data_IF_556807436914
#
_entry.id   IF_556807436914
#
_cell.length_a   1.000
_cell.length_b   1.000
_cell.length_c   1.000
_cell.angle_alpha   90.00
_cell.angle_beta   90.00
_cell.angle_gamma   90.00
#
_symmetry.space_group_name_H-M   'P 1'
#
loop_
_entity.id
_entity.type
_entity.pdbx_description
1 polymer ?
#
# COMPACT_ATOMS: atom_id res chain seq x y z
N UNK A 1 15.11 -19.10 15.50
CA UNK A 1 14.58 -18.66 13.93
C UNK A 1 13.30 -17.65 13.99
N UNK A 2 12.49 -18.15 14.50
CA UNK A 2 11.08 -17.68 14.24
C UNK A 2 10.44 -16.33 15.41
N UNK A 3 11.64 -16.54 16.66
CA UNK A 3 11.43 -15.90 17.76
C UNK A 3 12.47 -14.69 17.21
N UNK A 4 13.39 -14.89 16.44
CA UNK A 4 15.03 -14.34 16.30
C UNK A 4 13.95 -12.85 15.03
N UNK A 5 13.05 -14.25 14.26
CA UNK A 5 12.46 -13.11 12.96
C UNK A 5 11.42 -12.01 13.59
N UNK A 6 10.55 -11.99 14.53
CA UNK A 6 10.03 -11.24 15.29
C UNK A 6 10.53 -10.15 16.12
N UNK A 7 12.13 -10.39 16.72
CA UNK A 7 12.84 -9.17 17.06
C UNK A 7 13.28 -8.71 16.49
N UNK A 8 13.63 -9.27 14.85
CA UNK A 8 14.37 -8.94 13.80
C UNK A 8 13.06 -7.81 13.21
N UNK A 9 11.76 -7.60 12.77
CA UNK A 9 10.93 -7.33 12.42
C UNK A 9 10.12 -6.24 13.44
N UNK A 10 10.69 -6.09 15.45
CA UNK A 10 10.42 -5.32 16.00
C UNK A 10 11.59 -4.36 15.66
N UNK A 11 12.51 -4.65 15.64
CA UNK A 11 13.67 -3.75 15.75
C UNK A 11 13.80 -2.67 14.25
N UNK A 12 13.01 -3.38 13.29
CA UNK A 12 12.65 -2.33 11.75
C UNK A 12 11.93 -1.73 12.30
N UNK A 13 10.25 -2.08 12.72
CA UNK A 13 9.25 -1.59 13.21
C UNK A 13 9.51 -0.28 14.11
N UNK A 14 10.78 -0.12 15.14
CA UNK A 14 10.75 0.89 16.00
C UNK A 14 11.78 1.81 15.22
N UNK A 15 12.62 1.41 14.17
CA UNK A 15 13.54 2.27 13.49
C UNK A 15 12.51 2.73 11.99
N UNK A 16 11.71 2.35 11.99
CA UNK A 16 10.62 3.22 10.91
C UNK A 16 9.69 4.23 11.60
N UNK A 17 9.21 3.44 13.10
CA UNK A 17 9.27 4.86 14.26
C UNK A 17 10.32 5.68 14.34
N UNK A 18 11.33 5.69 14.47
CA UNK A 18 12.13 6.65 14.65
C UNK A 18 12.58 8.05 13.69
N UNK A 19 12.25 6.92 12.43
CA UNK A 19 12.03 7.58 11.18
C UNK A 19 11.26 8.73 11.10
N UNK A 20 10.20 8.35 11.07
CA UNK A 20 8.59 9.06 11.19
C UNK A 20 8.82 10.30 12.21
N UNK A 21 9.14 10.05 13.31
CA UNK A 21 9.60 11.12 14.18
C UNK A 21 10.12 11.89 13.54
N UNK A 22 10.88 11.95 12.80
CA UNK A 22 11.87 12.85 12.29
C UNK A 22 11.67 14.17 11.11
N UNK A 23 10.40 13.58 10.83
CA UNK A 23 9.52 14.27 9.41
C UNK A 23 9.56 15.85 10.22
N UNK A 24 9.77 17.01 9.49
CA UNK A 24 9.12 18.05 9.25
C UNK A 24 7.86 18.31 10.13
N UNK A 25 7.69 19.75 10.38
CA UNK A 25 6.03 19.99 10.67
C UNK A 25 5.38 20.07 9.98
N UNK A 26 6.26 20.30 9.02
CA UNK A 26 5.41 21.11 7.42
C UNK A 26 5.07 19.71 6.93
N UNK A 27 5.13 18.98 7.18
CA UNK A 27 4.94 17.48 6.51
C UNK A 27 3.66 16.78 7.22
N UNK A 28 3.18 17.60 8.55
CA UNK A 28 2.31 17.22 9.03
C UNK A 28 0.44 16.69 8.04
N UNK A 29 -0.14 15.94 8.29
CA UNK A 29 -1.44 15.71 7.88
C UNK A 29 -2.49 16.45 9.33
N UNK A 30 -3.59 17.00 8.29
CA UNK A 30 -4.92 17.27 9.17
C UNK A 30 -6.10 16.56 8.41
N UNK A 31 -7.10 16.09 9.12
CA UNK A 31 -7.80 15.34 8.75
C UNK A 31 -8.72 16.60 8.27
N UNK A 32 -10.04 16.18 7.40
CA UNK A 32 -10.90 16.49 7.05
C UNK A 32 -12.20 15.28 7.02
N UNK A 33 -13.23 15.53 7.31
CA UNK A 33 -14.50 14.77 7.63
C UNK A 33 -15.09 16.04 5.71
N UNK A 34 -15.24 14.70 4.99
CA UNK A 34 -16.06 14.96 3.79
C UNK A 34 -17.59 14.41 4.01
N UNK A 35 -18.31 15.78 3.87
CA UNK A 35 -19.70 15.83 3.61
C UNK A 35 -20.23 15.31 2.78
N UNK A 36 -20.17 13.76 2.04
CA UNK A 36 -20.26 13.30 0.76
C UNK A 36 -21.28 12.88 0.35
N UNK A 37 -21.72 13.46 -0.69
CA UNK A 37 -23.32 13.35 -1.03
C UNK A 37 -23.49 11.65 -1.95
N UNK A 38 -22.20 11.09 -1.60
CA UNK A 38 -22.82 9.92 -2.50
C UNK A 38 -22.11 8.41 -1.62
N UNK A 39 -22.48 7.04 -2.17
CA UNK A 39 -22.45 6.72 -0.89
C UNK A 39 -21.04 5.87 -1.16
N UNK A 40 -20.27 5.48 -0.06
CA UNK A 40 -18.87 4.89 0.23
C UNK A 40 -18.66 3.24 0.61
N UNK A 41 -17.59 2.77 0.50
CA UNK A 41 -16.94 3.66 -0.64
C UNK A 41 -17.32 3.77 -2.12
N UNK A 42 -16.42 4.62 -2.69
CA UNK A 42 -16.66 5.26 -3.80
C UNK A 42 -15.19 4.92 -4.80
N UNK A 43 -15.30 5.61 -5.91
CA UNK A 43 -14.18 5.29 -7.04
C UNK A 43 -12.79 5.99 -6.67
N UNK A 44 -12.74 7.36 -5.72
CA UNK A 44 -12.07 8.12 -5.63
C UNK A 44 -11.77 8.54 -3.75
N UNK A 45 -12.54 7.67 -2.96
CA UNK A 45 -12.45 7.60 -1.55
C UNK A 45 -13.26 6.37 -1.08
N UNK A 46 -12.30 6.03 -0.30
CA UNK A 46 -12.79 4.78 0.56
C UNK A 46 -13.96 5.23 1.76
N UNK A 47 -13.26 6.48 2.67
CA UNK A 47 -14.47 6.93 3.66
C UNK A 47 -14.13 8.06 3.55
N UNK A 48 -15.17 8.79 4.30
CA UNK A 48 -15.61 9.53 4.82
C UNK A 48 -14.26 10.80 5.47
N UNK A 49 -13.55 10.44 5.85
CA UNK A 49 -12.23 11.00 6.35
C UNK A 49 -10.90 10.90 5.21
N UNK A 50 -10.82 12.30 5.17
CA UNK A 50 -9.30 12.51 4.30
C UNK A 50 -8.15 13.33 4.72
N UNK A 51 -6.97 12.72 4.46
CA UNK A 51 -5.31 13.80 5.17
C UNK A 51 -5.44 14.51 4.14
N UNK A 52 -5.38 15.99 4.17
CA UNK A 52 -4.83 16.80 3.53
C UNK A 52 -3.22 17.38 4.38
N UNK A 53 -2.29 18.03 3.28
CA UNK A 53 -0.82 18.23 3.15
C UNK A 53 -0.74 19.65 3.06
N UNK A 54 0.36 20.03 2.95
CA UNK A 54 0.71 21.28 2.67
C UNK A 54 1.25 20.74 0.58
N UNK A 55 1.78 19.92 0.86
CA UNK A 55 1.94 19.32 -0.98
C UNK A 55 1.97 18.01 -0.97
N UNK A 56 1.35 17.45 -2.01
CA UNK A 56 1.41 15.59 -2.37
C UNK A 56 2.84 15.02 -2.54
N UNK A 57 3.30 16.02 -2.37
CA UNK A 57 5.15 15.37 -2.27
C UNK A 57 4.89 15.05 -0.80
N UNK A 58 4.92 15.59 0.21
CA UNK A 58 5.35 15.49 1.59
C UNK A 58 3.95 14.38 2.13
N UNK A 59 2.98 14.10 1.33
CA UNK A 59 2.36 12.55 1.70
C UNK A 59 2.89 11.18 1.22
N UNK A 60 4.38 11.26 0.34
CA UNK A 60 4.77 10.49 -0.20
C UNK A 60 5.22 9.65 0.90
N UNK A 61 6.51 10.07 1.78
CA UNK A 61 6.42 9.64 2.99
C UNK A 61 5.55 8.85 3.44
N UNK A 62 4.68 8.99 4.48
CA UNK A 62 3.89 9.37 5.21
C UNK A 62 3.01 8.17 4.29
N UNK A 63 2.81 7.62 3.10
CA UNK A 63 2.37 6.31 2.43
C UNK A 63 3.21 5.29 2.45
N UNK A 64 4.41 5.63 2.59
CA UNK A 64 5.35 4.82 2.29
C UNK A 64 5.32 4.36 3.90
N UNK A 65 5.60 5.13 4.70
CA UNK A 65 5.80 4.29 5.78
C UNK A 65 4.36 3.67 6.78
N UNK A 66 3.38 3.94 6.18
CA UNK A 66 1.77 3.11 6.43
C UNK A 66 2.19 2.04 5.27
N UNK A 67 2.40 1.82 4.21
CA UNK A 67 2.40 0.82 3.24
C UNK A 67 3.80 -0.77 4.56
N UNK A 68 5.28 0.34 4.52
CA UNK A 68 5.55 -0.36 5.62
C UNK A 68 5.42 -0.68 7.09
N UNK A 69 4.53 -0.35 7.67
CA UNK A 69 3.50 -1.16 9.00
C UNK A 69 3.22 -1.87 8.63
N UNK A 70 2.04 -1.91 7.32
CA UNK A 70 1.40 -3.03 7.24
C UNK A 70 2.44 -4.44 6.67
N UNK A 71 3.32 -3.84 5.89
CA UNK A 71 3.93 -5.18 4.88
C UNK A 71 5.08 -5.87 6.51
N UNK A 72 5.21 -4.76 7.29
CA UNK A 72 5.87 -5.65 9.32
C UNK A 72 4.52 -6.51 9.87
N UNK A 73 3.64 -5.62 9.89
CA UNK A 73 2.66 -6.54 10.74
C UNK A 73 2.11 -7.78 10.00
N UNK A 74 1.84 -7.70 8.81
CA UNK A 74 1.68 -9.02 8.62
C UNK A 74 2.50 -10.19 8.26
N UNK A 75 4.33 -9.91 7.89
CA UNK A 75 5.19 -10.82 8.39
C UNK A 75 4.82 -11.23 9.79
N UNK A 76 4.77 -10.42 10.84
CA UNK A 76 4.84 -10.64 12.31
C UNK A 76 3.35 -11.79 12.22
N UNK A 77 2.62 -11.74 11.98
CA UNK A 77 1.62 -12.41 11.80
C UNK A 77 1.37 -13.66 11.48
N UNK A 78 1.94 -13.96 9.85
CA UNK A 78 2.55 -14.71 9.48
C UNK A 78 3.60 -15.48 10.39
N UNK A 79 4.63 -15.12 11.36
CA UNK A 79 5.14 -15.50 12.37
C UNK A 79 4.47 -16.53 13.23
N UNK A 80 3.83 -15.53 13.91
CA UNK A 80 2.68 -15.68 14.91
C UNK A 80 2.02 -17.20 14.84
N UNK A 81 1.34 -16.82 13.47
CA UNK A 81 0.79 -18.00 12.83
C UNK A 81 1.44 -19.11 12.92
N UNK A 82 3.12 -19.01 12.25
CA UNK A 82 3.51 -20.51 12.34
C UNK A 82 4.27 -20.94 13.81
N UNK A 83 4.76 -20.03 14.57
CA UNK A 83 5.00 -20.69 15.83
C UNK A 83 3.69 -21.19 16.96
N UNK A 84 2.56 -20.39 16.45
CA UNK A 84 1.56 -21.02 17.46
C UNK A 84 0.33 -21.44 16.36
N UNK A 85 0.15 -22.23 15.96
CA UNK A 85 -0.95 -22.88 15.39
C UNK A 85 -2.28 -22.86 16.16
N UNK A 86 -1.88 -23.40 16.77
CA UNK A 86 -3.48 -24.12 18.13
C UNK A 86 -3.85 -23.00 19.01
N UNK A 87 -2.77 -21.90 19.36
CA UNK A 87 -3.26 -21.24 20.26
C UNK A 87 -4.64 -20.62 19.78
N UNK A 88 -5.72 -20.16 20.57
CA UNK A 88 -6.65 -18.79 20.06
C UNK A 88 -5.85 -17.53 19.86
N UNK A 89 -6.53 -16.40 18.71
CA UNK A 89 -5.55 -15.19 18.54
C UNK A 89 -5.47 -14.91 20.19
N UNK A 90 -3.79 -14.83 19.69
CA UNK A 90 -3.05 -14.74 21.30
C UNK A 90 -3.22 -12.63 21.07
N UNK A 91 -3.22 -12.00 22.38
CA UNK A 91 -2.99 -10.72 21.69
C UNK A 91 -1.88 -9.71 21.13
N UNK A 92 -1.35 -10.81 20.48
CA UNK A 92 0.06 -10.21 19.93
C UNK A 92 -0.47 -9.97 18.18
N UNK A 93 -1.15 -11.42 17.70
CA UNK A 93 -1.88 -11.70 16.76
C UNK A 93 -3.08 -10.26 16.51
N UNK A 94 -3.75 -9.77 17.90
CA UNK A 94 -4.86 -8.90 17.25
C UNK A 94 -4.35 -7.38 17.31
N UNK A 95 -3.03 -7.44 18.27
CA UNK A 95 -2.35 -5.92 18.18
C UNK A 95 -2.13 -5.81 16.19
N UNK A 96 -1.27 -7.03 15.87
CA UNK A 96 -0.84 -6.98 14.39
C UNK A 96 -2.49 -6.57 13.61
N UNK A 97 -2.94 -6.97 13.13
CA UNK A 97 -4.47 -7.14 12.76
C UNK A 97 -4.63 -5.99 13.07
N UNK A 98 -4.74 -5.12 14.35
CA UNK A 98 -5.24 -3.63 14.70
C UNK A 98 -4.49 -2.52 13.99
N UNK A 99 -2.72 -2.69 13.94
CA UNK A 99 -1.94 -2.30 13.47
C UNK A 99 -2.48 -1.99 11.79
N UNK A 100 -2.05 -3.34 11.26
CA UNK A 100 -2.88 -3.46 9.63
C UNK A 100 -3.74 -2.31 9.28
N UNK A 101 -4.75 -2.51 10.17
CA UNK A 101 -6.18 -2.26 9.69
C UNK A 101 -6.16 -0.72 9.82
N UNK A 102 -5.56 -0.18 11.03
CA UNK A 102 -5.43 1.52 11.25
C UNK A 102 -4.38 2.02 9.81
N UNK A 103 -3.41 1.31 9.57
CA UNK A 103 -2.57 2.07 8.39
C UNK A 103 -2.69 1.59 7.11
N UNK A 104 -3.90 1.04 6.93
CA UNK A 104 -4.75 1.22 5.31
C UNK A 104 -5.57 2.15 5.33
N UNK A 105 -6.19 2.26 6.84
CA UNK A 105 -7.27 3.34 6.91
C UNK A 105 -6.54 4.52 6.44
N UNK A 106 -5.48 4.56 7.30
CA UNK A 106 -4.32 6.25 6.74
C UNK A 106 -4.23 6.19 5.35
N UNK A 107 -3.77 5.07 4.85
CA UNK A 107 -3.16 4.55 3.60
C UNK A 107 -4.34 5.29 2.44
N UNK A 108 -5.34 4.74 2.70
CA UNK A 108 -7.03 4.95 2.03
C UNK A 108 -7.54 6.59 1.95
N UNK A 109 -7.11 7.05 3.51
CA UNK A 109 -7.38 8.61 3.82
C UNK A 109 -6.57 9.64 3.13
N UNK A 110 -5.37 8.92 2.77
CA UNK A 110 -4.31 9.94 2.32
C UNK A 110 -4.27 9.97 0.66
N UNK A 111 -4.29 8.84 0.07
CA UNK A 111 -4.76 8.79 -1.81
C UNK A 111 -5.62 9.81 -2.00
N UNK A 112 -6.52 10.74 -1.74
CA UNK A 112 -7.46 11.24 -2.45
C UNK A 112 -6.88 12.40 -2.51
N UNK A 113 -5.92 13.01 -1.67
CA UNK A 113 -5.25 14.04 -1.88
C UNK A 113 -3.80 13.98 -2.76
N UNK A 114 -3.42 13.16 -2.71
CA UNK A 114 -2.02 12.25 -3.36
C UNK A 114 -2.78 12.64 -4.58
N UNK A 115 -3.76 12.10 -4.85
CA UNK A 115 -4.27 12.07 -6.31
C UNK A 115 -5.32 13.01 -6.87
N UNK A 116 -4.91 14.13 -6.09
CA UNK A 116 -5.75 15.43 -5.94
C UNK A 116 -7.08 15.51 -6.38
N UNK A 117 -8.01 14.71 -6.01
CA UNK A 117 -9.32 14.03 -6.09
C UNK A 117 -10.28 15.34 -5.37
N UNK A 118 -9.60 16.06 -4.03
CA UNK A 118 -10.22 17.19 -4.21
C UNK A 118 -9.03 18.27 -3.46
N UNK A 119 -9.59 19.80 -3.32
CA UNK A 119 -8.67 20.73 -2.91
C UNK A 119 -9.49 21.66 -1.41
N UNK A 120 -8.86 22.30 -0.47
CA UNK A 120 -9.60 22.75 0.23
C UNK A 120 -9.75 24.42 -0.97
N UNK A 121 -10.64 25.16 -0.71
CA UNK A 121 -10.62 26.53 -1.05
C UNK A 121 -11.44 27.45 0.42
N UNK A 122 -10.53 28.47 0.36
CA UNK A 122 -11.24 29.39 1.36
C UNK A 122 -12.91 29.89 0.89
N UNK A 123 -13.02 29.42 2.04
CA UNK A 123 -15.14 30.09 1.74
C UNK A 123 -14.66 32.01 1.60
N UNK A 124 -15.03 32.96 0.09
CA UNK A 124 -14.99 34.01 -0.06
C UNK A 124 -15.68 35.45 0.70
N UNK A 125 -16.01 34.71 2.10
CA UNK A 125 -16.88 35.55 2.71
C UNK A 125 -16.70 35.21 4.04
N UNK A 126 -15.53 35.75 4.74
CA UNK A 126 -15.94 35.88 6.42
C UNK A 126 -16.28 34.69 7.52
N UNK A 127 -16.61 33.02 7.08
CA UNK A 127 -17.09 32.55 8.00
C UNK A 127 -15.65 31.78 8.18
N UNK A 128 -15.23 31.23 8.78
CA UNK A 128 -14.04 30.30 8.94
C UNK A 128 -14.14 28.48 8.82
N UNK A 129 -15.17 28.53 7.57
CA UNK A 129 -15.55 27.17 7.25
C UNK A 129 -14.80 27.02 5.88
N UNK A 130 -13.66 26.23 5.68
CA UNK A 130 -12.72 25.86 5.01
C UNK A 130 -13.66 25.20 3.72
N UNK A 131 -13.93 25.10 2.67
CA UNK A 131 -14.68 24.59 1.54
C UNK A 131 -14.12 23.22 0.68
N UNK A 132 -14.47 22.34 0.88
CA UNK A 132 -13.59 21.07 -0.14
C UNK A 132 -14.48 21.31 -1.37
N UNK A 133 -13.29 21.50 -2.29
CA UNK A 133 -13.52 21.51 -3.78
C UNK A 133 -13.48 20.15 -4.40
N UNK A 134 -14.41 19.32 -4.70
CA UNK A 134 -14.18 17.96 -5.46
C UNK A 134 -13.92 18.03 -7.09
N UNK A 135 -12.56 17.09 -6.80
CA UNK A 135 -11.98 17.49 -8.43
C UNK A 135 -12.02 15.95 -8.62
N UNK A 136 -13.06 15.33 -9.00
CA UNK A 136 -13.18 13.94 -9.43
C UNK A 136 -13.23 13.57 -10.55
N UNK A 137 -13.47 15.20 -11.65
CA UNK A 137 -13.62 14.51 -13.18
C UNK A 137 -12.08 15.09 -13.61
N UNK A 138 -10.90 15.57 -13.33
CA UNK A 138 -9.60 15.93 -13.38
C UNK A 138 -9.00 15.01 -13.32
N UNK A 139 -7.51 14.33 -14.89
CA UNK A 139 -7.27 13.66 -14.82
C UNK A 139 -5.49 13.67 -14.21
N UNK A 140 -5.30 12.34 -13.65
CA UNK A 140 -4.44 12.08 -11.99
C UNK A 140 -3.09 12.13 -12.78
N UNK A 141 -2.43 13.21 -12.67
CA UNK A 141 -0.89 13.82 -13.12
C UNK A 141 0.12 12.23 -13.18
N UNK A 142 0.74 12.05 -14.26
CA UNK A 142 1.68 10.71 -14.35
C UNK A 142 2.32 10.52 -12.54
N UNK A 143 3.05 12.09 -12.64
CA UNK A 143 4.08 11.75 -11.50
C UNK A 143 3.15 11.25 -9.77
N UNK A 144 1.97 12.27 -9.68
CA UNK A 144 1.28 11.68 -8.51
C UNK A 144 1.10 9.82 -8.60
N UNK A 145 0.97 9.40 -9.51
CA UNK A 145 0.66 8.21 -9.86
C UNK A 145 2.18 7.46 -8.94
N UNK A 146 3.08 8.01 -9.33
CA UNK A 146 4.70 7.35 -8.65
C UNK A 146 4.93 7.27 -7.55
N UNK A 147 4.09 8.36 -6.84
CA UNK A 147 4.26 8.77 -5.46
C UNK A 147 3.37 7.29 -4.50
N UNK A 148 2.43 6.79 -5.06
CA UNK A 148 1.18 5.75 -4.41
C UNK A 148 1.49 4.54 -4.95
N UNK A 149 1.90 4.45 -6.10
CA UNK A 149 1.75 2.54 -6.81
C UNK A 149 2.67 1.94 -6.22
N UNK A 150 3.67 2.38 -5.12
CA UNK A 150 4.43 1.15 -4.52
C UNK A 150 3.56 0.50 -2.85
N UNK A 151 3.31 2.32 -2.61
CA UNK A 151 2.20 1.98 -1.27
C UNK A 151 1.37 1.01 -1.42
N UNK A 152 0.39 1.43 -2.46
CA UNK A 152 -0.72 0.59 -3.25
C UNK A 152 -0.89 -0.58 -3.48
N UNK A 153 0.84 -1.10 -4.21
CA UNK A 153 0.96 -2.24 -4.32
C UNK A 153 1.37 -3.42 -3.42
N UNK A 154 1.37 -2.49 -2.51
CA UNK A 154 1.72 -3.41 -0.51
C UNK A 154 0.50 -3.84 -0.23
N UNK A 155 -0.61 -2.49 0.15
CA UNK A 155 -1.55 -2.65 0.47
C UNK A 155 -2.46 -3.46 -0.26
N UNK A 156 -2.33 -3.47 -1.70
CA UNK A 156 -3.52 -4.39 -2.32
C UNK A 156 -3.13 -5.79 -2.51
N UNK A 157 -2.02 -6.06 -2.00
CA UNK A 157 -1.48 -7.85 -2.00
C UNK A 157 -1.46 -8.32 -0.86
N UNK A 158 -1.75 -7.57 0.56
CA UNK A 158 -1.78 -8.42 1.73
C UNK A 158 -2.98 -8.68 2.17
N UNK A 159 -2.75 -10.15 2.55
CA UNK A 159 -4.21 -11.31 2.89
C UNK A 159 -5.02 -10.43 4.08
N UNK A 160 -4.05 -9.64 4.77
CA UNK A 160 -4.69 -9.12 6.41
C UNK A 160 -5.27 -8.16 6.11
N UNK A 161 -5.20 -7.30 5.32
CA UNK A 161 -6.08 -6.34 4.79
C UNK A 161 -7.64 -6.59 4.48
N UNK A 162 -8.27 -5.64 4.96
CA UNK A 162 -10.23 -6.05 4.67
C UNK A 162 -10.44 -6.17 3.45
N UNK A 163 -11.46 -6.93 3.00
CA UNK A 163 -11.40 -7.89 1.57
C UNK A 163 -11.72 -6.67 0.89
N UNK A 164 -12.77 -5.80 1.13
CA UNK A 164 -13.56 -4.31 0.89
C UNK A 164 -12.62 -3.23 0.56
N UNK A 165 -11.43 -2.88 1.30
CA UNK A 165 -10.60 -2.05 1.31
C UNK A 165 -9.73 -2.54 0.55
N UNK A 166 -9.12 -3.80 0.40
CA UNK A 166 -8.40 -4.44 -0.72
C UNK A 166 -8.76 -4.38 -2.29
N UNK A 167 -9.71 -4.77 -2.13
CA UNK A 167 -10.54 -4.56 -3.30
C UNK A 167 -10.55 -3.09 -4.07
N UNK A 168 -10.92 -1.80 -3.29
CA UNK A 168 -10.60 -0.76 -3.06
C UNK A 168 -9.36 -0.33 -3.90
N UNK A 169 -8.17 -1.00 -2.66
CA UNK A 169 -6.74 -0.49 -3.19
C UNK A 169 -6.02 -1.14 -4.64
N UNK A 170 -6.76 -1.98 -5.18
CA UNK A 170 -6.67 -3.06 -6.47
C UNK A 170 -6.89 -2.32 -7.43
N UNK A 171 -8.17 -1.61 -7.36
CA UNK A 171 -9.81 -0.77 -8.42
C UNK A 171 -8.45 0.53 -8.81
N UNK A 172 -8.30 1.02 -7.47
CA UNK A 172 -7.13 2.39 -7.62
C UNK A 172 -6.18 1.67 -8.29
N UNK A 173 -5.14 1.00 -8.21
CA UNK A 173 -3.73 0.85 -8.28
C UNK A 173 -4.14 0.24 -9.88
N UNK A 174 -5.21 -0.41 -10.39
CA UNK A 174 -4.95 -0.62 -11.54
C UNK A 174 -5.59 -0.05 -12.67
N UNK A 175 -6.32 1.50 -12.09
CA UNK A 175 -6.43 2.76 -12.73
C UNK A 175 -5.29 3.64 -13.35
N UNK A 176 -4.30 3.47 -11.90
CA UNK A 176 -3.21 4.19 -12.14
C UNK A 176 -1.97 3.45 -13.30
N UNK A 177 -2.18 1.78 -13.02
CA UNK A 177 -1.69 1.60 -14.30
C UNK A 177 -1.73 1.59 -15.63
N UNK A 178 -3.00 1.53 -15.90
CA UNK A 178 -3.82 2.06 -17.08
C UNK A 178 -3.53 3.68 -17.93
N UNK A 179 -3.28 4.37 -16.68
CA UNK A 179 -2.62 6.30 -16.88
C UNK A 179 -1.50 6.10 -17.24
N UNK A 180 -0.62 5.16 -16.73
CA UNK A 180 0.83 5.64 -16.46
C UNK A 180 1.83 4.55 -18.05
N UNK A 181 0.53 4.07 -18.48
CA UNK A 181 0.92 2.99 -19.55
C UNK A 181 2.07 1.94 -19.02
N UNK A 182 1.76 1.37 -17.78
CA UNK A 182 2.54 0.30 -17.08
C UNK A 182 1.46 -0.88 -16.83
N UNK A 183 1.72 -2.05 -18.37
CA UNK A 183 1.25 -3.15 -18.43
C UNK A 183 1.33 -4.07 -17.04
N UNK A 184 2.47 -3.95 -16.40
CA UNK A 184 2.91 -4.41 -14.98
C UNK A 184 1.51 -4.06 -13.82
N UNK A 185 1.43 -2.91 -13.62
CA UNK A 185 0.80 -2.39 -13.13
C UNK A 185 -0.90 -2.48 -13.45
N UNK A 186 -1.47 -2.94 -14.83
CA UNK A 186 -2.65 -2.94 -15.50
C UNK A 186 -2.78 -4.12 -14.94
N UNK A 187 -1.60 -5.71 -14.41
CA UNK A 187 -2.77 -6.46 -14.74
C UNK A 187 -2.58 -7.14 -13.40
N UNK A 188 -2.60 -5.99 -12.35
CA UNK A 188 -3.52 -5.87 -10.45
C UNK A 188 -4.53 -7.20 -10.70
N UNK A 189 -5.55 -7.10 -11.41
CA UNK A 189 -6.74 -7.94 -11.45
C UNK A 189 -6.82 -9.37 -11.51
N UNK A 190 -5.30 -9.80 -11.90
CA UNK A 190 -5.21 -11.00 -12.21
C UNK A 190 -4.25 -11.71 -10.82
N UNK A 191 -4.69 -12.67 -10.00
CA UNK A 191 -4.34 -12.78 -9.00
C UNK A 191 -2.45 -12.96 -8.73
N UNK A 192 -1.71 -12.76 -9.82
CA UNK A 192 -0.32 -13.16 -9.57
C UNK A 192 0.64 -11.89 -8.91
N UNK A 193 0.35 -11.40 -8.43
CA UNK A 193 1.20 -10.27 -7.80
C UNK A 193 2.00 -10.84 -6.50
N UNK A 194 1.58 -11.59 -5.98
CA UNK A 194 2.59 -12.27 -4.70
C UNK A 194 2.36 -13.97 -4.81
N UNK A 195 2.40 -14.14 -5.61
CA UNK A 195 2.53 -15.99 -5.86
C UNK A 195 4.01 -16.41 -6.25
N UNK A 196 4.96 -16.18 -4.99
CA UNK A 196 6.55 -16.25 -5.37
C UNK A 196 6.73 -17.81 -5.03
N UNK A 197 5.78 -18.55 -5.41
CA UNK A 197 6.06 -19.85 -5.62
C UNK A 197 6.08 -21.01 -7.67
N UNK A 198 5.81 -19.84 -8.00
CA UNK A 198 6.15 -20.31 -9.53
C UNK A 198 7.31 -20.32 -10.09
N UNK A 199 8.36 -18.81 -9.84
CA UNK A 199 10.20 -18.90 -10.18
C UNK A 199 10.67 -19.98 -9.90
N UNK A 200 10.24 -21.01 -8.98
CA UNK A 200 11.17 -22.14 -8.83
C UNK A 200 10.99 -23.42 -9.53
N UNK A 201 9.99 -23.41 -10.91
CA UNK A 201 9.83 -24.66 -11.44
C UNK A 201 10.63 -24.59 -13.08
N UNK A 202 10.66 -23.32 -13.33
CA UNK A 202 11.36 -22.93 -14.86
C UNK A 202 12.46 -23.28 -14.60
N UNK A 203 13.55 -23.95 -13.49
CA UNK A 203 14.41 -24.12 -13.58
C UNK A 203 15.06 -25.69 -13.45
N UNK A 204 14.09 -26.33 -13.30
CA UNK A 204 14.58 -27.69 -13.37
C UNK A 204 14.24 -28.68 -14.64
N UNK A 205 13.78 -27.81 -16.20
CA UNK A 205 13.46 -28.53 -17.01
C UNK A 205 14.55 -28.10 -18.32
N UNK A 206 15.60 -28.07 -18.25
CA UNK A 206 16.56 -28.13 -19.60
C UNK A 206 17.27 -29.29 -19.65
N UNK A 207 16.85 -30.02 -20.67
CA UNK A 207 17.61 -31.15 -21.28
C UNK A 207 19.09 -31.11 -21.96
N UNK A 208 19.87 -31.87 -21.25
CA UNK A 208 21.51 -31.86 -21.61
C UNK A 208 21.44 -32.12 -23.16
N UNK A 209 22.06 -30.90 -23.72
CA UNK A 209 22.28 -31.14 -25.23
C UNK A 209 23.42 -32.56 -25.68
N UNK A 210 23.21 -33.38 -26.47
CA UNK A 210 23.62 -34.17 -27.39
C UNK A 210 24.96 -33.93 -26.98
N UNK A 211 26.10 -34.31 -26.25
CA UNK A 211 27.65 -35.12 -26.95
C UNK A 211 28.04 -35.18 -28.28
N UNK A 212 28.31 -34.35 -29.32
CA UNK A 212 29.13 -34.93 -30.59
C UNK A 212 30.54 -35.23 -30.27
N UNK A 213 30.14 -36.83 -30.20
CA UNK A 213 31.58 -37.56 -30.65
C UNK A 213 31.50 -37.55 -32.01
N UNK A 214 33.01 -37.15 -32.35
CA UNK A 214 33.36 -37.08 -33.59
C UNK A 214 34.51 -36.58 -34.19
N UNK A 215 35.60 -37.46 -34.21
CA UNK A 215 36.61 -37.02 -34.96
C UNK A 215 37.47 -35.48 -35.42
N UNK A 216 38.35 -35.29 -35.87
CA UNK A 216 40.25 -35.93 -35.42
C UNK A 216 40.65 -35.21 -35.73
N UNK A 217 42.03 -35.87 -35.71
CA UNK A 217 43.62 -35.36 -35.86
C UNK A 217 44.16 -34.57 -34.98
N UNK A 218 45.46 -35.49 -34.31
CA UNK A 218 47.12 -35.48 -35.04
C UNK A 218 47.52 -36.95 -34.21
#
# INVERSE_FOLDING_TARGET
MAEDLDCEARNIEEALDNWSAQFPDEWSSWEHTLSCPYPLPSKDFYSSVVFNYSTPAYAAPWNTYYATKMLINSTRLKIFTFLHPDSGLPACKQRCISHIKNMANHLASSLPFCLQKFKIVDAPTSSSNEFLMLNTYEEIKPYMAGLTVWPLGIASGLRDVDCEQRAWFRDTLTRLGKMTGDQVIESVDTDGWFDFDEYSKDMEHKPAAPRLEGLAAM
#
